data_IF_639777616744
#
_entry.id   IF_639777616744
#
_cell.length_a   1.000
_cell.length_b   1.000
_cell.length_c   1.000
_cell.angle_alpha   90.00
_cell.angle_beta   90.00
_cell.angle_gamma   90.00
#
_symmetry.space_group_name_H-M   'P 1'
#
loop_
_entity.id
_entity.type
_entity.pdbx_description
1 polymer ?
#
# COMPACT_ATOMS: atom_id res chain seq x y z
N UNK A 1 12.08 22.82 -7.60
CA UNK A 1 10.83 22.84 -7.25
C UNK A 1 11.10 23.23 -5.53
N UNK A 2 10.31 23.93 -5.03
CA UNK A 2 9.62 24.88 -3.60
C UNK A 2 8.85 23.44 -2.84
N UNK A 3 9.56 23.44 -1.83
CA UNK A 3 9.11 22.37 -0.49
C UNK A 3 8.19 23.05 0.63
N UNK A 4 7.23 22.07 0.60
CA UNK A 4 5.46 23.30 1.52
C UNK A 4 5.38 22.51 2.16
N UNK A 5 5.09 23.24 3.20
CA UNK A 5 4.67 22.59 4.62
C UNK A 5 3.54 21.39 4.22
N UNK A 6 3.21 20.72 5.15
CA UNK A 6 2.06 20.21 4.98
C UNK A 6 0.59 21.09 5.11
N UNK A 7 0.86 21.97 6.16
CA UNK A 7 -0.61 22.80 6.20
C UNK A 7 -0.32 23.83 5.14
N UNK A 8 0.64 24.13 4.41
CA UNK A 8 0.72 25.17 3.34
C UNK A 8 0.09 24.65 2.06
N UNK A 9 0.17 23.05 1.81
CA UNK A 9 -0.37 22.09 1.08
C UNK A 9 -2.18 22.14 1.11
N UNK A 10 -2.00 21.94 2.59
CA UNK A 10 -3.69 21.86 2.96
C UNK A 10 -4.33 23.26 2.27
N UNK A 11 -3.71 24.71 2.97
CA UNK A 11 -4.43 25.73 1.89
C UNK A 11 -4.01 25.53 0.95
N UNK A 12 -3.46 25.45 -0.39
CA UNK A 12 -3.60 25.37 -1.37
C UNK A 12 -4.80 24.51 -2.12
N UNK A 13 -4.97 23.01 -1.37
CA UNK A 13 -6.34 22.41 -1.28
C UNK A 13 -7.58 23.10 -1.59
N UNK A 14 -7.09 23.42 -0.13
CA UNK A 14 -8.93 24.53 0.71
C UNK A 14 -9.22 25.80 -0.29
N UNK A 15 -8.32 26.73 -1.71
CA UNK A 15 -8.31 27.30 -2.15
C UNK A 15 -8.44 27.10 -3.35
N UNK A 16 -8.63 25.56 -3.94
CA UNK A 16 -8.78 25.28 -4.97
C UNK A 16 -7.99 25.09 -5.98
N UNK A 17 -6.41 25.72 -5.30
CA UNK A 17 -5.23 25.41 -6.24
C UNK A 17 -4.84 24.39 -6.09
N UNK A 18 -4.19 23.98 -7.47
CA UNK A 18 -3.25 22.32 -7.53
C UNK A 18 -2.31 23.19 -6.99
N UNK A 19 -1.75 21.72 -5.82
CA UNK A 19 -0.61 21.42 -5.79
C UNK A 19 0.83 20.59 -6.55
N UNK A 20 0.08 20.39 -7.86
CA UNK A 20 0.83 19.47 -8.70
C UNK A 20 2.05 20.87 -9.15
N UNK A 21 3.13 20.40 -8.79
CA UNK A 21 4.57 21.24 -9.11
C UNK A 21 5.00 21.69 -7.82
N UNK A 22 5.00 21.58 -6.89
CA UNK A 22 5.49 21.05 -5.11
C UNK A 22 5.71 20.04 -5.09
N UNK A 23 7.52 20.46 -4.11
CA UNK A 23 7.38 18.68 -3.22
C UNK A 23 6.94 19.21 -2.01
N UNK A 24 6.72 17.97 -1.21
CA UNK A 24 5.95 17.65 0.37
C UNK A 24 7.09 16.50 0.89
N UNK A 25 7.50 17.40 1.52
CA UNK A 25 8.81 16.19 2.23
C UNK A 25 9.78 15.89 1.75
N UNK A 26 9.95 16.36 0.57
CA UNK A 26 11.12 16.40 -0.45
C UNK A 26 10.63 15.21 -1.70
N UNK A 27 9.32 14.89 -1.26
CA UNK A 27 8.84 13.94 -2.41
C UNK A 27 7.88 14.24 -3.47
N UNK A 28 7.68 14.71 -4.64
CA UNK A 28 6.38 15.39 -5.55
C UNK A 28 5.48 14.28 -4.81
N UNK A 29 4.70 16.26 -4.91
CA UNK A 29 3.39 15.71 -4.02
C UNK A 29 2.50 14.61 -5.27
N UNK A 30 2.68 14.53 -6.58
CA UNK A 30 1.87 13.73 -7.03
C UNK A 30 2.34 11.79 -6.53
N UNK A 31 3.53 11.80 -6.49
CA UNK A 31 3.70 10.81 -5.26
C UNK A 31 3.08 10.65 -4.07
N UNK A 32 2.79 11.41 -3.03
CA UNK A 32 1.67 11.54 -1.93
C UNK A 32 0.47 11.28 -2.83
N UNK A 33 -0.27 11.71 -4.00
CA UNK A 33 -1.67 10.90 -4.52
C UNK A 33 -1.38 9.33 -5.08
N UNK A 34 -0.07 8.52 -5.59
CA UNK A 34 -0.24 7.70 -5.59
C UNK A 34 -0.27 6.28 -4.44
N UNK A 35 0.46 7.13 -3.81
CA UNK A 35 0.39 6.45 -2.38
C UNK A 35 -1.15 6.36 -1.56
N UNK A 36 -2.01 7.63 -1.70
CA UNK A 36 -3.11 7.91 -1.14
C UNK A 36 -3.99 6.60 -1.89
N UNK A 37 -4.08 6.54 -3.75
CA UNK A 37 -4.47 5.59 -4.63
C UNK A 37 -4.38 4.33 -4.16
N UNK A 38 -3.35 4.26 -3.41
CA UNK A 38 -2.87 2.55 -3.32
C UNK A 38 -3.81 2.12 -1.46
N UNK A 39 -3.39 3.09 -1.27
CA UNK A 39 -4.18 3.16 0.38
C UNK A 39 -5.82 2.92 0.01
N UNK A 40 -6.42 3.49 -0.66
CA UNK A 40 -7.90 3.87 -0.98
C UNK A 40 -7.88 2.46 -1.56
N UNK A 41 -7.22 1.73 -2.06
CA UNK A 41 -7.57 0.56 -3.02
C UNK A 41 -7.66 -0.60 -1.64
N UNK A 42 -6.40 -0.63 -1.29
CA UNK A 42 -6.28 -1.83 -0.52
C UNK A 42 -7.41 -1.59 0.68
N UNK A 43 -7.72 -0.47 1.48
CA UNK A 43 -8.94 -0.30 2.33
C UNK A 43 -10.04 -1.04 1.67
N UNK A 44 -10.56 -0.56 0.48
CA UNK A 44 -11.80 -1.12 -0.48
C UNK A 44 -11.65 -2.44 -0.35
N UNK A 45 -10.59 -3.15 -0.91
CA UNK A 45 -10.33 -4.24 -0.70
C UNK A 45 -10.47 -5.12 0.99
N UNK A 46 -9.74 -4.58 1.81
CA UNK A 46 -10.43 -4.79 3.16
C UNK A 46 -11.65 -5.12 3.47
N UNK A 47 -12.56 -3.92 3.06
CA UNK A 47 -13.91 -3.85 3.82
C UNK A 47 -14.77 -4.89 2.84
N UNK A 48 -14.26 -5.49 1.76
CA UNK A 48 -14.67 -6.57 0.80
C UNK A 48 -14.42 -8.05 1.31
N UNK A 49 -13.27 -7.81 2.07
CA UNK A 49 -13.11 -9.06 3.11
C UNK A 49 -13.86 -9.37 4.02
N UNK A 50 -14.42 -7.80 5.04
CA UNK A 50 -15.04 -7.88 5.54
C UNK A 50 -16.26 -8.21 5.32
N UNK A 51 -16.74 -7.94 4.52
CA UNK A 51 -18.16 -8.58 4.02
C UNK A 51 -18.70 -9.48 3.46
N UNK A 52 -17.28 -10.29 2.80
CA UNK A 52 -17.22 -11.69 2.35
C UNK A 52 -17.59 -12.59 3.63
N UNK A 53 -16.97 -12.29 5.25
CA UNK A 53 -17.53 -12.79 6.40
C UNK A 53 -16.38 -13.46 6.68
N UNK A 54 -15.48 -13.97 8.09
CA UNK A 54 -14.98 -14.94 7.56
C UNK A 54 -14.93 -16.33 8.12
N UNK A 55 -16.25 -16.43 7.80
CA UNK A 55 -17.20 -18.24 7.46
C UNK A 55 -16.16 -18.66 5.82
N UNK A 56 -16.64 -18.09 4.99
CA UNK A 56 -16.56 -18.03 3.60
C UNK A 56 -14.83 -17.74 3.39
N UNK A 57 -14.12 -17.03 3.97
CA UNK A 57 -12.67 -16.35 3.81
C UNK A 57 -11.73 -17.56 4.78
N UNK A 58 -12.50 -18.53 5.89
CA UNK A 58 -11.81 -19.69 6.58
C UNK A 58 -11.91 -20.84 5.48
N UNK A 59 -13.05 -20.85 4.61
CA UNK A 59 -12.68 -22.16 3.71
C UNK A 59 -11.97 -22.06 2.68
N UNK A 60 -11.99 -20.74 1.98
CA UNK A 60 -11.07 -20.22 0.93
C UNK A 60 -9.36 -20.08 1.89
N UNK A 61 -9.63 -20.02 3.11
CA UNK A 61 -8.20 -19.79 4.08
C UNK A 61 -7.92 -21.32 4.22
N UNK A 62 -8.41 -22.48 4.58
CA UNK A 62 -7.89 -23.73 3.86
C UNK A 62 -7.33 -24.25 2.77
N UNK A 63 -7.88 -24.30 2.12
CA UNK A 63 -7.59 -23.97 0.78
C UNK A 63 -5.78 -23.43 0.84
N UNK A 64 -5.95 -22.53 0.75
CA UNK A 64 -5.07 -21.24 0.49
C UNK A 64 -3.64 -21.70 1.66
N UNK A 65 -4.42 -21.87 2.85
CA UNK A 65 -3.32 -22.36 3.47
C UNK A 65 -2.21 -23.82 4.06
N UNK A 66 -3.17 -24.71 2.89
CA UNK A 66 -2.71 -26.01 2.45
C UNK A 66 -1.70 -25.42 1.09
N UNK A 67 -1.83 -24.71 0.29
CA UNK A 67 -0.70 -23.62 -0.46
C UNK A 67 0.40 -23.38 0.06
N UNK A 68 0.11 -22.24 0.95
CA UNK A 68 1.15 -21.62 2.01
C UNK A 68 1.90 -22.30 3.22
N UNK A 69 1.22 -23.50 3.51
CA UNK A 69 2.10 -24.06 4.51
C UNK A 69 3.18 -24.98 4.12
N UNK A 70 3.17 -25.03 2.49
CA UNK A 70 4.90 -25.18 1.90
C UNK A 70 5.62 -24.00 2.60
N UNK A 71 5.98 -24.10 3.62
CA UNK A 71 7.57 -23.51 4.23
C UNK A 71 8.01 -22.53 3.45
N UNK A 72 8.20 -21.24 3.78
CA UNK A 72 8.15 -19.86 2.83
C UNK A 72 8.97 -20.09 1.69
N UNK A 73 8.51 -20.70 0.96
CA UNK A 73 9.48 -20.82 -0.03
C UNK A 73 10.49 -19.92 -0.71
N UNK A 74 11.76 -19.71 -1.27
CA UNK A 74 12.13 -18.49 -1.61
C UNK A 74 11.67 -18.11 -2.78
N UNK A 75 10.59 -18.84 -3.01
CA UNK A 75 9.77 -18.51 -4.48
C UNK A 75 8.61 -17.00 -3.96
N UNK A 76 8.25 -17.21 -2.97
CA UNK A 76 7.36 -15.93 -2.33
C UNK A 76 8.07 -15.00 -2.43
N UNK A 77 9.54 -14.92 -1.35
CA UNK A 77 9.84 -13.57 -1.64
C UNK A 77 10.22 -13.11 -3.22
N UNK A 78 11.14 -14.26 -4.01
CA UNK A 78 11.23 -13.89 -4.82
C UNK A 78 9.91 -13.40 -6.26
N UNK A 79 8.68 -13.64 -6.18
CA UNK A 79 7.65 -13.40 -6.53
C UNK A 79 7.41 -11.69 -6.19
N UNK A 80 7.49 -11.78 -4.73
CA UNK A 80 7.12 -9.93 -4.07
C UNK A 80 8.49 -9.46 -4.60
N UNK A 81 9.48 -9.39 -5.08
CA UNK A 81 10.67 -9.09 -5.90
C UNK A 81 10.40 -8.27 -6.78
N UNK A 82 9.96 -9.40 -7.80
CA UNK A 82 9.44 -9.85 -9.00
C UNK A 82 8.59 -8.87 -9.56
N UNK A 83 7.43 -8.84 -8.32
CA UNK A 83 6.10 -7.88 -9.22
C UNK A 83 6.69 -6.33 -8.08
N UNK A 84 7.52 -6.25 -7.26
CA UNK A 84 8.12 -5.13 -6.88
C UNK A 84 8.91 -4.21 -8.39
N UNK A 85 9.60 -4.67 -8.78
CA UNK A 85 10.61 -4.61 -9.83
C UNK A 85 9.60 -4.38 -11.15
N UNK A 86 8.53 -5.25 -11.75
CA UNK A 86 7.84 -4.72 -12.46
C UNK A 86 7.11 -3.53 -12.28
N UNK A 87 6.46 -2.91 -11.16
CA UNK A 87 5.26 -1.72 -10.87
C UNK A 87 6.49 -1.00 -11.13
N UNK A 88 7.51 -0.81 -10.84
CA UNK A 88 9.15 0.18 -11.14
C UNK A 88 8.96 0.42 -12.50
N UNK A 89 9.40 -0.79 -13.09
CA UNK A 89 9.20 -0.83 -14.32
C UNK A 89 8.06 0.32 -15.23
N UNK A 90 6.68 0.10 -15.01
CA UNK A 90 5.34 0.36 -15.15
C UNK A 90 5.24 1.90 -14.64
N UNK A 91 5.44 2.37 -13.09
CA UNK A 91 5.68 3.99 -12.88
C UNK A 91 6.70 4.76 -13.52
N UNK A 92 6.13 6.23 -13.26
CA UNK A 92 6.92 7.07 -14.01
C UNK A 92 8.43 7.00 -13.37
N UNK A 93 9.55 7.55 -13.41
CA UNK A 93 11.06 7.55 -13.27
C UNK A 93 10.29 8.40 -11.68
N UNK A 94 11.02 8.09 -10.61
CA UNK A 94 11.59 9.09 -9.46
C UNK A 94 12.50 9.92 -9.69
N UNK A 95 12.87 9.90 -10.03
CA UNK A 95 14.02 11.25 -10.47
C UNK A 95 15.49 10.91 -9.77
N UNK A 96 15.66 9.41 -9.63
CA UNK A 96 17.26 8.96 -9.30
C UNK A 96 17.22 7.67 -10.12
N UNK A 97 18.88 7.49 -10.03
CA UNK A 97 19.14 6.60 -11.16
C UNK A 97 18.40 5.33 -11.38
N UNK A 98 17.67 4.69 -12.45
CA UNK A 98 17.29 3.49 -12.70
C UNK A 98 17.69 2.38 -11.77
N UNK A 99 19.16 2.33 -11.83
CA UNK A 99 19.37 1.25 -10.71
C UNK A 99 19.08 1.00 -9.35
N UNK A 100 18.99 2.55 -8.70
CA UNK A 100 18.20 2.61 -7.40
C UNK A 100 17.31 2.66 -7.28
N UNK A 101 16.45 3.34 -8.16
CA UNK A 101 14.99 3.14 -8.07
C UNK A 101 14.57 1.56 -8.29
N UNK A 102 15.25 0.70 -8.98
CA UNK A 102 14.81 -0.79 -9.64
C UNK A 102 15.24 -1.62 -8.20
N UNK A 103 15.84 -1.32 -7.35
CA UNK A 103 16.72 -2.14 -6.06
C UNK A 103 15.84 -1.69 -5.30
N UNK A 104 15.29 -0.28 -4.76
CA UNK A 104 14.14 0.09 -4.27
C UNK A 104 13.16 -0.43 -3.75
N UNK A 105 12.36 -0.48 -5.24
CA UNK A 105 10.96 -1.17 -5.47
C UNK A 105 10.60 -2.60 -5.57
N UNK A 106 12.05 -3.26 -5.53
CA UNK A 106 12.60 -4.37 -5.33
C UNK A 106 12.45 -5.03 -4.06
N UNK A 107 12.99 -4.33 -3.42
CA UNK A 107 13.41 -4.31 -1.48
C UNK A 107 11.68 -3.97 -0.94
N UNK A 108 11.45 -2.91 -1.38
CA UNK A 108 9.73 -2.96 -1.23
C UNK A 108 8.74 -3.29 -1.40
N UNK A 109 9.11 -4.28 -2.54
CA UNK A 109 8.28 -5.28 -2.84
C UNK A 109 7.90 -6.33 -2.10
N UNK A 110 9.59 -7.08 -2.26
CA UNK A 110 9.91 -8.02 -1.02
C UNK A 110 9.28 -8.27 0.24
N UNK A 111 9.53 -6.67 0.88
CA UNK A 111 9.29 -6.50 2.83
C UNK A 111 7.66 -6.11 2.33
N UNK A 112 6.97 -5.69 1.37
CA UNK A 112 5.58 -6.35 1.43
C UNK A 112 4.83 -7.26 1.27
N UNK A 113 5.72 -8.10 0.76
CA UNK A 113 5.39 -9.88 0.29
C UNK A 113 5.25 -10.30 1.96
N UNK A 114 6.70 -10.01 2.14
CA UNK A 114 6.92 -10.33 3.58
C UNK A 114 5.83 -10.41 4.93
N UNK A 115 5.62 -8.75 4.73
CA UNK A 115 4.72 -8.34 5.94
C UNK A 115 3.51 -8.79 5.17
N UNK A 116 2.64 -9.13 4.33
CA UNK A 116 1.51 -9.68 3.87
C UNK A 116 1.52 -10.97 4.46
N UNK A 117 2.16 -11.92 3.91
CA UNK A 117 2.38 -13.35 4.50
C UNK A 117 1.96 -13.29 6.23
N UNK A 118 2.98 -12.40 6.83
CA UNK A 118 3.21 -12.59 8.35
C UNK A 118 1.37 -11.75 9.10
N UNK A 119 1.13 -10.83 8.27
CA UNK A 119 -0.42 -10.46 8.64
C UNK A 119 -0.99 -11.64 8.46
N UNK A 120 -1.27 -12.22 7.26
CA UNK A 120 -2.28 -13.36 6.96
C UNK A 120 -1.86 -14.38 7.41
N UNK A 121 -0.37 -14.80 8.38
CA UNK A 121 -0.51 -15.83 9.45
C UNK A 121 -1.08 -15.15 10.55
N UNK A 122 -1.13 -13.79 10.87
CA UNK A 122 -1.17 -13.40 12.56
C UNK A 122 -3.19 -13.52 12.18
N UNK A 123 -3.78 -13.04 11.31
CA UNK A 123 -5.14 -13.07 10.81
C UNK A 123 -5.83 -14.41 11.13
N UNK A 124 -5.02 -15.60 11.56
CA UNK A 124 -5.80 -17.07 11.69
C UNK A 124 -6.12 -16.89 13.25
N UNK A 125 -5.63 -15.93 13.92
CA UNK A 125 -6.08 -16.25 15.38
C UNK A 125 -7.36 -15.25 15.09
N UNK A 126 -8.69 -16.55 15.91
CA UNK A 126 -9.84 -16.05 16.51
C UNK A 126 -10.14 -14.99 16.86
N UNK A 127 -9.44 -13.98 17.67
CA UNK A 127 -10.07 -12.98 18.46
C UNK A 127 -9.44 -10.84 17.62
N UNK A 128 -9.21 -11.68 16.38
CA UNK A 128 -8.82 -10.37 15.76
C UNK A 128 -9.95 -9.28 14.56
N UNK A 129 -11.02 -10.23 14.48
CA UNK A 129 -12.01 -9.10 13.49
C UNK A 129 -12.31 -7.88 13.81
N UNK A 130 -12.35 -7.19 15.17
CA UNK A 130 -12.26 -6.02 15.53
C UNK A 130 -11.28 -4.93 15.26
N UNK A 131 -10.03 -5.83 15.48
CA UNK A 131 -8.78 -4.83 15.46
C UNK A 131 -8.56 -4.47 13.33
N UNK A 132 -8.97 -5.77 13.04
CA UNK A 132 -8.78 -5.39 11.45
C UNK A 132 -9.33 -4.40 11.23
N UNK A 133 -11.49 -4.29 11.39
CA UNK A 133 -12.07 -3.30 11.06
C UNK A 133 -11.60 -1.50 11.41
N UNK A 134 -10.19 -1.37 12.70
CA UNK A 134 -9.92 0.02 12.81
C UNK A 134 -8.84 0.40 12.09
N UNK A 135 -7.86 -0.78 11.38
CA UNK A 135 -6.46 -0.82 10.73
C UNK A 135 -7.01 -0.59 9.33
N UNK A 136 -8.49 -1.31 8.90
CA UNK A 136 -8.63 -0.65 7.16
C UNK A 136 -9.80 0.64 7.54
N UNK A 137 -10.14 1.01 8.59
CA UNK A 137 -10.62 2.37 8.60
C UNK A 137 -9.76 3.47 8.80
N UNK A 138 -8.68 3.41 9.49
CA UNK A 138 -6.91 4.46 9.27
C UNK A 138 -6.31 4.04 8.16
N UNK A 139 -6.60 3.02 7.07
CA UNK A 139 -5.61 2.74 6.30
C UNK A 139 -6.78 3.90 5.14
N UNK A 140 -7.86 3.78 5.27
CA UNK A 140 -9.29 4.44 4.29
C UNK A 140 -8.78 6.06 4.22
N UNK A 141 -8.34 6.22 5.98
CA UNK A 141 -8.68 7.46 6.44
C UNK A 141 -7.25 7.89 5.58
N UNK A 142 -6.31 7.21 5.73
CA UNK A 142 -5.08 8.32 5.24
C UNK A 142 -4.65 7.96 3.43
N UNK A 143 -4.98 6.97 3.65
CA UNK A 143 -5.34 6.84 2.09
C UNK A 143 -5.83 8.29 1.11
N UNK A 144 -7.47 7.98 1.57
CA UNK A 144 -8.70 9.17 0.93
C UNK A 144 -7.32 10.66 1.51
N UNK A 145 -7.08 10.54 3.01
CA UNK A 145 -6.21 11.70 2.67
C UNK A 145 -5.20 12.50 1.54
N UNK A 146 -4.44 11.53 1.41
CA UNK A 146 -3.18 11.76 0.21
C UNK A 146 -3.65 12.19 -0.95
N UNK A 147 -4.50 11.02 -1.19
CA UNK A 147 -5.70 11.39 -2.62
C UNK A 147 -6.01 13.03 -2.15
N UNK A 148 -6.52 13.32 -1.76
CA UNK A 148 -7.13 14.68 -1.65
C UNK A 148 -6.18 15.96 -2.02
N UNK A 149 -5.20 15.56 -1.22
CA UNK A 149 -3.73 16.64 -1.31
C UNK A 149 -3.20 16.65 -2.82
N UNK A 150 -3.81 15.39 -3.29
CA UNK A 150 -2.98 15.31 -4.96
C UNK A 150 -4.03 15.49 -5.86
N UNK A 151 -5.54 15.93 -5.65
CA UNK A 151 -6.19 16.09 -6.22
C UNK A 151 -6.34 17.78 -6.96
#
# INVERSE_FOLDING_TARGET
MADISYLDAWGMWLDGRSALGHDLLGLPVIWWGRFGKILSFVSGATVVVDLVGPEKLSRYGERLARFMARRPSRKTFVVGLLTGGAVIVVTEPIGVPWPVEFVLGSTLGGAAGMLSFRLGCTLQRPDFPVAMRWVSLGLFVVGFHFDLLAS
#
